data_IF_134172371407
#
_entry.id   IF_134172371407
#
_cell.length_a   1.000
_cell.length_b   1.000
_cell.length_c   1.000
_cell.angle_alpha   90.00
_cell.angle_beta   90.00
_cell.angle_gamma   90.00
#
_symmetry.space_group_name_H-M   'P 1'
#
loop_
_entity.id
_entity.type
_entity.pdbx_description
1 polymer ?
#
# COMPACT_ATOMS: atom_id res chain seq x y z
N UNK A 1 -3.45 38.18 21.26
CA UNK A 1 -4.43 36.70 20.64
C UNK A 1 -5.02 36.39 19.47
N UNK A 2 -3.63 36.87 18.97
CA UNK A 2 -3.97 36.13 17.32
C UNK A 2 -2.51 34.89 17.25
N UNK A 3 -1.79 34.66 18.02
CA UNK A 3 -1.08 33.27 17.14
C UNK A 3 -1.22 32.43 17.78
N UNK A 4 -2.20 31.34 18.26
CA UNK A 4 -2.68 30.70 18.65
C UNK A 4 -3.85 30.32 16.82
N UNK A 5 -4.60 31.19 16.65
CA UNK A 5 -5.35 31.03 15.51
C UNK A 5 -4.43 30.82 14.35
N UNK A 6 -3.50 31.70 14.00
CA UNK A 6 -2.62 31.66 12.80
C UNK A 6 -1.82 30.35 12.41
N UNK A 7 -0.99 29.49 13.85
CA UNK A 7 -0.66 28.24 14.22
C UNK A 7 -1.69 27.10 13.67
N UNK A 8 -2.69 27.21 14.51
CA UNK A 8 -3.78 25.96 14.01
C UNK A 8 -4.11 26.01 12.18
N UNK A 9 -4.48 27.05 12.11
CA UNK A 9 -4.79 27.44 10.06
C UNK A 9 -3.29 26.95 9.42
N UNK A 10 -2.48 27.14 9.55
CA UNK A 10 -0.98 26.88 8.97
C UNK A 10 -1.17 25.02 8.97
N UNK A 11 -0.85 24.84 10.19
CA UNK A 11 -0.78 23.30 10.66
C UNK A 11 -1.36 22.52 9.87
N UNK A 12 -3.18 23.02 10.04
CA UNK A 12 -4.02 22.11 9.58
C UNK A 12 -3.53 22.47 7.61
N UNK A 13 -3.46 23.02 7.28
CA UNK A 13 -2.83 23.16 5.65
C UNK A 13 -1.85 22.90 5.32
N UNK A 14 -1.14 21.98 6.90
CA UNK A 14 0.66 21.57 6.00
C UNK A 14 0.08 19.88 6.38
N UNK A 15 -1.27 19.33 7.05
CA UNK A 15 -1.52 17.96 6.93
C UNK A 15 -1.90 17.62 5.53
N UNK A 16 -3.17 18.81 5.28
CA UNK A 16 -3.48 18.14 3.92
C UNK A 16 -2.75 18.44 2.75
N UNK A 17 -1.62 19.27 2.09
CA UNK A 17 -0.95 19.50 1.51
C UNK A 17 0.09 18.00 1.80
N UNK A 18 0.52 17.39 2.83
CA UNK A 18 0.96 16.03 3.02
C UNK A 18 -0.11 14.83 2.63
N UNK A 19 -1.17 14.69 3.43
CA UNK A 19 -2.18 13.51 2.66
C UNK A 19 -2.30 13.90 1.27
N UNK A 20 -2.22 15.02 0.72
CA UNK A 20 -3.24 14.95 -0.99
C UNK A 20 -1.53 14.53 -1.44
N UNK A 21 -0.59 15.03 -1.06
CA UNK A 21 0.34 14.14 -2.03
C UNK A 21 0.72 12.67 -1.81
N UNK A 22 0.55 11.66 -0.57
CA UNK A 22 0.87 10.81 -0.06
C UNK A 22 -0.72 9.81 -1.23
N UNK A 23 -1.62 10.69 -0.93
CA UNK A 23 -2.43 10.25 -2.22
C UNK A 23 -2.82 10.09 -3.51
N UNK A 24 -2.21 11.38 -3.76
CA UNK A 24 -1.42 11.32 -5.88
C UNK A 24 -0.39 10.68 -5.89
N UNK A 25 0.38 10.00 -5.23
CA UNK A 25 1.51 9.08 -5.28
C UNK A 25 1.05 7.83 -5.49
N UNK A 26 0.05 7.37 -4.16
CA UNK A 26 -0.73 5.87 -4.17
C UNK A 26 -1.28 5.88 -5.74
N UNK A 27 -1.84 6.74 -5.80
CA UNK A 27 -2.92 6.44 -7.16
C UNK A 27 -2.11 6.78 -8.84
N UNK A 28 -0.59 7.35 -8.36
CA UNK A 28 0.11 7.19 -9.81
C UNK A 28 0.89 6.21 -9.54
N UNK A 29 1.50 5.38 -8.68
CA UNK A 29 2.07 3.96 -8.68
C UNK A 29 1.27 2.85 -9.14
N UNK A 30 0.01 3.69 -9.50
CA UNK A 30 -1.10 2.70 -9.17
C UNK A 30 -1.32 1.64 -10.41
N UNK A 31 -1.01 2.00 -11.40
CA UNK A 31 -1.13 1.12 -12.81
C UNK A 31 -0.24 0.21 -12.41
N UNK A 32 0.85 -0.13 -12.02
CA UNK A 32 1.83 -1.16 -11.71
C UNK A 32 1.05 -2.10 -11.00
N UNK A 33 0.72 -1.93 -9.72
CA UNK A 33 0.40 -2.17 -8.69
C UNK A 33 -1.01 -2.89 -9.14
N UNK A 34 -1.87 -2.71 -9.99
CA UNK A 34 -2.88 -3.82 -10.39
C UNK A 34 -3.18 -5.16 -11.57
N UNK A 35 -2.05 -4.44 -12.50
CA UNK A 35 -2.29 -5.36 -13.84
C UNK A 35 -1.61 -6.33 -13.36
N UNK A 36 -0.46 -6.79 -12.46
CA UNK A 36 0.27 -7.62 -11.63
C UNK A 36 -0.66 -8.67 -10.99
N UNK A 37 -1.82 -8.41 -9.58
CA UNK A 37 -2.40 -8.87 -9.00
C UNK A 37 -3.10 -10.41 -10.04
N UNK A 38 -3.33 -9.70 -11.61
CA UNK A 38 -4.69 -9.93 -12.50
C UNK A 38 -3.73 -11.40 -13.25
N UNK A 39 -2.49 -10.59 -13.40
CA UNK A 39 -1.21 -12.16 -14.17
C UNK A 39 -1.22 -13.09 -12.96
N UNK A 40 -0.95 -12.50 -11.86
CA UNK A 40 -0.73 -13.32 -10.83
C UNK A 40 -1.35 -14.55 -10.50
N UNK A 41 -3.31 -13.76 -10.46
CA UNK A 41 -4.29 -14.84 -10.29
C UNK A 41 -4.50 -15.22 -11.80
N UNK A 42 -4.08 -15.13 -13.31
CA UNK A 42 -3.96 -16.40 -14.22
C UNK A 42 -2.96 -17.23 -13.88
N UNK A 43 -1.59 -16.91 -13.63
CA UNK A 43 -1.03 -17.98 -13.49
C UNK A 43 -1.12 -19.00 -12.48
N UNK A 44 -1.65 -18.22 -11.37
CA UNK A 44 -2.19 -19.51 -9.79
C UNK A 44 -3.01 -20.05 -10.35
N UNK A 45 -3.81 -19.86 -11.42
CA UNK A 45 -5.54 -20.55 -11.69
C UNK A 45 -4.86 -21.46 -12.69
N UNK A 46 -4.09 -21.62 -13.30
CA UNK A 46 -3.14 -22.49 -14.21
C UNK A 46 -2.43 -23.32 -13.03
N UNK A 47 -1.62 -23.07 -12.66
CA UNK A 47 -0.82 -23.71 -11.15
C UNK A 47 -1.86 -24.97 -10.66
N UNK A 48 -3.03 -24.37 -10.36
CA UNK A 48 -3.71 -24.81 -9.35
C UNK A 48 -5.04 -25.98 -10.44
N UNK A 49 -4.67 -26.04 -11.43
CA UNK A 49 -5.93 -25.81 -12.04
C UNK A 49 -6.34 -27.40 -12.20
N UNK A 50 -5.59 -28.62 -11.67
CA UNK A 50 -5.77 -30.17 -11.43
C UNK A 50 -6.05 -30.51 -9.89
N UNK A 51 -5.59 -29.37 -8.90
CA UNK A 51 -5.92 -29.75 -7.79
C UNK A 51 -6.74 -28.95 -6.72
N UNK A 52 -7.01 -28.11 -7.37
CA UNK A 52 -8.23 -27.18 -6.95
C UNK A 52 -9.34 -27.52 -7.30
N UNK A 53 -10.34 -27.71 -6.17
CA UNK A 53 -11.54 -27.76 -6.68
C UNK A 53 -12.23 -26.07 -7.73
N UNK A 54 -12.64 -26.84 -9.09
CA UNK A 54 -12.40 -25.89 -10.44
C UNK A 54 -13.91 -24.86 -10.09
N UNK A 55 -14.76 -25.47 -9.39
CA UNK A 55 -15.77 -24.16 -8.57
C UNK A 55 -15.01 -22.81 -7.99
N UNK A 56 -14.79 -23.25 -6.97
CA UNK A 56 -13.76 -22.42 -5.94
C UNK A 56 -13.24 -21.60 -6.67
N UNK A 57 -12.07 -22.27 -7.25
CA UNK A 57 -11.07 -21.57 -8.64
C UNK A 57 -11.74 -20.13 -9.50
N UNK A 58 -12.90 -21.17 -10.06
CA UNK A 58 -13.57 -19.80 -10.74
C UNK A 58 -13.94 -18.84 -10.17
N UNK A 59 -14.77 -19.31 -8.94
CA UNK A 59 -15.32 -18.08 -8.09
C UNK A 59 -14.61 -17.11 -7.39
N UNK A 60 -13.22 -17.56 -7.05
CA UNK A 60 -12.08 -16.73 -6.74
C UNK A 60 -11.33 -16.36 -8.03
N UNK A 61 -10.99 -16.14 -9.00
CA UNK A 61 -10.48 -15.44 -9.77
C UNK A 61 -11.62 -14.40 -10.69
N UNK A 62 -13.11 -14.97 -10.40
CA UNK A 62 -14.45 -14.36 -10.96
C UNK A 62 -14.01 -12.62 -10.03
N UNK A 63 -14.07 -12.88 -8.64
CA UNK A 63 -13.58 -12.16 -7.62
C UNK A 63 -12.90 -11.13 -7.40
N UNK A 64 -11.20 -12.20 -7.91
CA UNK A 64 -10.23 -11.18 -8.83
C UNK A 64 -10.47 -10.49 -9.35
N UNK A 65 -11.26 -10.89 -10.22
CA UNK A 65 -11.07 -10.03 -11.78
C UNK A 65 -12.18 -8.55 -11.30
N UNK A 66 -13.01 -8.58 -10.90
CA UNK A 66 -14.14 -8.01 -10.41
C UNK A 66 -13.79 -7.10 -9.41
N UNK A 67 -12.75 -7.40 -8.53
CA UNK A 67 -12.10 -6.36 -7.94
C UNK A 67 -11.27 -5.27 -8.89
N UNK A 68 -10.32 -6.24 -9.54
CA UNK A 68 -9.61 -5.00 -10.77
C UNK A 68 -10.29 -4.46 -11.26
N UNK A 69 -11.52 -4.60 -12.25
CA UNK A 69 -12.62 -3.83 -12.52
C UNK A 69 -13.06 -2.72 -11.55
N UNK A 70 -13.37 -2.74 -10.45
CA UNK A 70 -13.97 -1.76 -9.26
C UNK A 70 -12.21 -0.69 -8.87
N UNK A 71 -11.42 -1.33 -8.87
CA UNK A 71 -10.47 -0.89 -8.55
C UNK A 71 -10.03 0.27 -10.00
N UNK A 72 -10.66 -0.35 -11.06
CA UNK A 72 -10.36 0.33 -12.46
C UNK A 72 -11.08 1.63 -12.27
N UNK A 73 -12.45 1.45 -12.15
CA UNK A 73 -13.16 2.47 -12.00
C UNK A 73 -12.78 3.46 -11.04
N UNK A 74 -12.58 3.14 -9.80
CA UNK A 74 -11.74 3.68 -8.81
C UNK A 74 -10.71 5.09 -9.05
N UNK A 75 -9.34 4.45 -9.93
CA UNK A 75 -8.93 5.33 -10.51
C UNK A 75 -9.35 6.63 -11.13
N UNK A 76 -10.46 5.97 -12.62
CA UNK A 76 -10.64 6.95 -13.83
C UNK A 76 -11.62 7.91 -12.69
N UNK A 77 -12.38 7.47 -12.38
CA UNK A 77 -13.13 8.65 -11.08
C UNK A 77 -12.29 9.50 -10.32
N UNK A 78 -11.15 9.43 -9.60
CA UNK A 78 -9.84 9.89 -8.93
C UNK A 78 -9.62 10.64 -10.05
N UNK A 79 -9.00 10.76 -11.24
CA UNK A 79 -7.89 11.36 -12.33
C UNK A 79 -9.41 12.27 -12.90
N UNK A 80 -10.69 12.48 -12.84
CA UNK A 80 -11.60 12.88 -13.10
C UNK A 80 -12.04 13.78 -12.23
N UNK A 81 -12.35 13.97 -11.15
CA UNK A 81 -12.24 14.53 -9.26
C UNK A 81 -11.44 14.92 -9.01
N UNK A 82 -11.73 16.59 -9.10
CA UNK A 82 -10.87 17.53 -8.12
C UNK A 82 -10.32 17.03 -6.65
N UNK A 83 -9.60 16.80 -5.91
CA UNK A 83 -9.31 17.01 -5.01
C UNK A 83 -9.19 17.98 -3.88
N UNK A 84 -9.90 18.40 -3.29
CA UNK A 84 -10.46 19.07 -2.29
C UNK A 84 -10.02 19.05 -0.50
N UNK A 85 -9.81 19.60 0.10
CA UNK A 85 -9.81 19.58 1.62
C UNK A 85 -11.00 18.65 1.89
N UNK A 86 -12.10 18.45 2.14
CA UNK A 86 -13.34 18.09 2.72
C UNK A 86 -13.49 16.41 1.56
N UNK A 87 -12.65 16.50 0.46
CA UNK A 87 -12.89 14.90 -0.20
C UNK A 87 -11.66 13.99 0.32
N UNK A 88 -10.57 14.48 0.52
CA UNK A 88 -9.29 14.09 0.90
C UNK A 88 -9.67 12.58 1.88
N UNK A 89 -10.19 12.63 2.97
CA UNK A 89 -10.28 11.48 3.73
C UNK A 89 -10.81 10.34 2.66
N UNK A 90 -11.68 10.54 2.13
CA UNK A 90 -13.13 9.80 1.54
C UNK A 90 -12.28 8.86 0.63
N UNK A 91 -11.16 9.97 -0.79
CA UNK A 91 -10.27 9.36 -1.34
C UNK A 91 -9.61 8.11 -0.75
N UNK A 92 -8.57 8.21 0.89
CA UNK A 92 -8.00 7.92 1.16
C UNK A 92 -8.91 6.68 1.89
N UNK A 93 -9.77 6.81 2.37
CA UNK A 93 -10.59 5.52 2.55
C UNK A 93 -11.05 4.68 1.72
N UNK A 94 -11.75 5.20 0.45
CA UNK A 94 -11.64 4.15 -0.62
C UNK A 94 -10.36 3.20 -0.77
N UNK A 95 -8.96 4.11 -1.16
CA UNK A 95 -8.36 3.28 -1.49
C UNK A 95 -7.79 2.47 -0.32
N UNK A 96 -8.26 2.70 0.88
CA UNK A 96 -7.49 1.47 2.07
C UNK A 96 -8.52 0.27 2.04
N UNK A 97 -9.85 0.86 2.01
CA UNK A 97 -11.18 -0.44 1.50
C UNK A 97 -10.83 -1.26 0.41
N UNK A 98 -10.32 -0.90 -0.87
CA UNK A 98 -9.53 -1.50 -1.84
C UNK A 98 -8.74 -2.10 -1.96
N UNK A 99 -7.61 -1.63 -1.09
CA UNK A 99 -6.38 -2.50 -0.76
C UNK A 99 -6.69 -3.52 -0.21
N UNK A 100 -7.74 -3.38 1.35
CA UNK A 100 -8.33 -4.37 2.73
C UNK A 100 -9.09 -5.73 1.67
N UNK A 101 -9.72 -5.46 0.63
CA UNK A 101 -10.69 -5.81 -0.26
C UNK A 101 -9.71 -7.07 -1.03
N UNK A 102 -8.37 -6.47 -1.61
CA UNK A 102 -7.44 -7.01 -2.09
C UNK A 102 -6.78 -7.87 -1.57
N UNK A 103 -6.18 -8.27 0.20
CA UNK A 103 -5.60 -8.35 0.79
C UNK A 103 -6.49 -9.66 1.71
N UNK A 104 -7.80 -9.24 1.80
CA UNK A 104 -8.48 -10.77 1.88
C UNK A 104 -8.67 -11.41 0.89
N UNK A 105 -8.75 -11.19 -0.25
CA UNK A 105 -9.22 -12.29 -1.48
C UNK A 105 -7.45 -13.12 -1.46
N UNK A 106 -6.75 -12.56 -1.58
CA UNK A 106 -5.26 -13.46 -1.36
C UNK A 106 -4.85 -14.11 -0.20
N UNK A 107 -5.74 -13.70 0.97
CA UNK A 107 -5.86 -14.26 2.24
C UNK A 107 -6.67 -15.54 2.83
N UNK A 108 -7.62 -15.26 1.82
CA UNK A 108 -8.57 -16.23 1.52
C UNK A 108 -7.63 -17.39 0.61
N UNK A 109 -7.38 -16.85 -0.45
CA UNK A 109 -6.80 -17.58 -1.91
C UNK A 109 -6.17 -19.02 -1.05
N UNK A 110 -5.01 -18.55 0.64
CA UNK A 110 -3.86 -19.38 1.10
C UNK A 110 -4.47 -20.30 2.11
N UNK A 111 -6.12 -20.18 2.18
CA UNK A 111 -7.08 -21.65 3.33
C UNK A 111 -7.55 -22.14 2.37
N UNK A 112 -8.61 -21.55 1.11
CA UNK A 112 -9.58 -22.07 0.45
C UNK A 112 -9.41 -22.94 -1.10
N UNK A 113 -8.67 -22.13 -1.63
CA UNK A 113 -7.89 -22.77 -3.17
C UNK A 113 -8.02 -23.98 -3.17
N UNK A 114 -6.27 -24.23 -2.14
CA UNK A 114 -6.09 -26.39 -1.91
C UNK A 114 -6.59 -26.66 -0.92
N UNK A 115 -7.58 -27.75 -1.31
CA UNK A 115 -8.18 -28.70 -0.55
C UNK A 115 -6.55 -29.83 0.81
N UNK A 116 -6.97 -29.45 1.79
CA UNK A 116 -6.07 -29.65 2.96
C UNK A 116 -6.37 -31.88 2.62
N UNK A 117 -5.76 -32.48 2.61
CA UNK A 117 -5.42 -33.55 1.97
C UNK A 117 -4.32 -34.38 3.10
N UNK A 118 -3.90 -33.88 4.49
CA UNK A 118 -2.42 -34.34 4.86
C UNK A 118 -1.59 -34.86 4.13
N UNK A 119 -1.14 -34.52 2.81
CA UNK A 119 -0.04 -34.44 1.94
C UNK A 119 1.27 -33.44 1.94
N UNK A 120 1.82 -33.38 1.63
CA UNK A 120 3.49 -32.60 1.29
C UNK A 120 3.20 -31.65 0.23
N UNK A 121 2.19 -32.49 -0.80
CA UNK A 121 1.43 -31.67 -2.23
C UNK A 121 0.67 -30.50 -1.28
N UNK A 122 0.05 -30.59 -0.57
CA UNK A 122 -0.93 -29.90 -0.29
C UNK A 122 -0.01 -28.88 0.67
N UNK A 123 1.15 -28.47 1.17
CA UNK A 123 2.27 -27.99 1.34
C UNK A 123 2.89 -27.17 0.15
N UNK A 124 3.53 -28.07 -0.80
CA UNK A 124 3.86 -27.62 -2.35
C UNK A 124 2.64 -26.70 -2.83
N UNK A 125 1.44 -26.76 -2.90
CA UNK A 125 0.62 -26.03 -4.15
C UNK A 125 0.39 -24.65 -2.70
N UNK A 126 -0.12 -25.28 -1.56
CA UNK A 126 -0.17 -24.07 -0.67
C UNK A 126 0.81 -22.52 -0.16
N UNK A 127 1.83 -23.67 -0.43
CA UNK A 127 2.95 -22.53 -0.54
C UNK A 127 3.57 -21.70 -1.89
N UNK A 128 3.37 -22.44 -3.04
CA UNK A 128 3.24 -21.67 -3.90
C UNK A 128 2.48 -20.75 -4.16
N UNK A 129 1.14 -20.77 -3.64
CA UNK A 129 0.44 -19.56 -3.19
C UNK A 129 0.28 -18.17 -2.53
N UNK A 130 0.95 -18.79 -1.53
CA UNK A 130 1.72 -18.12 -0.81
C UNK A 130 2.54 -17.17 -1.23
N UNK A 131 3.82 -17.77 -1.56
CA UNK A 131 4.97 -17.40 -2.53
C UNK A 131 4.47 -16.51 -3.09
N UNK A 132 3.29 -16.43 -4.17
CA UNK A 132 2.94 -15.46 -4.94
C UNK A 132 2.32 -14.44 -4.35
N UNK A 133 1.52 -14.35 -3.05
CA UNK A 133 1.33 -13.74 -2.67
C UNK A 133 1.97 -12.70 -1.76
N UNK A 134 3.31 -12.91 -0.79
CA UNK A 134 4.67 -12.68 -0.46
C UNK A 134 5.01 -11.41 -1.74
N UNK A 135 5.09 -12.30 -2.60
CA UNK A 135 5.05 -11.24 -3.63
C UNK A 135 4.63 -9.91 -4.21
N UNK A 136 3.46 -10.41 -4.41
CA UNK A 136 2.99 -9.14 -4.28
C UNK A 136 2.63 -8.13 -3.09
N UNK A 137 2.99 -8.74 -1.75
CA UNK A 137 2.95 -7.59 -0.65
C UNK A 137 4.54 -7.14 -0.73
N UNK A 138 5.10 -7.51 -1.21
CA UNK A 138 6.50 -6.98 -1.65
C UNK A 138 6.91 -5.32 -2.80
N UNK A 139 6.09 -5.99 -3.70
CA UNK A 139 5.19 -5.18 -4.69
C UNK A 139 4.75 -4.25 -4.27
N UNK A 140 3.67 -4.30 -3.33
CA UNK A 140 3.11 -3.19 -2.32
C UNK A 140 3.72 -2.05 -1.31
N UNK A 141 4.80 -2.98 -0.69
CA UNK A 141 5.60 -2.11 0.02
C UNK A 141 6.46 -1.32 -0.65
N UNK A 142 6.79 -1.57 -2.00
CA UNK A 142 7.40 -0.05 -2.74
C UNK A 142 6.31 0.80 -2.79
N UNK A 143 4.98 0.51 -3.31
CA UNK A 143 3.99 1.54 -3.61
C UNK A 143 3.69 2.19 -2.25
N UNK A 144 2.93 1.52 -1.20
CA UNK A 144 2.15 1.55 -0.30
C UNK A 144 3.05 2.02 1.12
N UNK A 145 4.09 2.08 1.04
CA UNK A 145 4.79 2.25 2.06
C UNK A 145 4.97 4.11 2.67
N UNK A 146 4.45 4.55 1.70
CA UNK A 146 4.14 6.05 1.72
C UNK A 146 3.15 6.43 2.84
N UNK A 147 1.88 5.62 3.15
CA UNK A 147 1.24 4.90 4.31
C UNK A 147 0.94 3.87 4.84
N UNK A 148 1.78 3.56 6.40
CA UNK A 148 2.23 2.26 6.97
C UNK A 148 0.59 1.89 6.81
N UNK A 149 -0.32 2.36 7.25
CA UNK A 149 -1.88 1.85 6.97
C UNK A 149 -2.39 1.34 6.04
N UNK A 150 -2.14 1.79 5.11
CA UNK A 150 -2.12 1.30 3.88
C UNK A 150 -1.86 -0.10 3.18
N UNK A 151 -0.19 -0.68 3.67
CA UNK A 151 0.13 -1.28 3.76
C UNK A 151 -0.23 -2.53 4.38
N UNK A 152 -0.44 -2.18 5.83
CA UNK A 152 -1.32 -2.92 7.10
C UNK A 152 -2.46 -3.98 6.40
N UNK A 153 -3.03 -2.90 5.81
CA UNK A 153 -4.33 -3.11 5.08
C UNK A 153 -4.45 -3.98 4.30
N UNK A 154 -3.21 -4.39 3.64
CA UNK A 154 -3.18 -5.27 2.92
C UNK A 154 -2.52 -6.44 2.88
N UNK A 155 -1.81 -6.18 3.70
CA UNK A 155 -0.47 -7.37 4.22
C UNK A 155 -0.60 -8.12 5.23
N UNK A 156 -1.97 -7.56 6.48
CA UNK A 156 -2.48 -8.08 7.42
C UNK A 156 -3.50 -9.68 6.69
N UNK A 157 -4.35 -9.17 6.31
CA UNK A 157 -5.49 -10.14 5.69
C UNK A 157 -4.90 -11.24 4.40
N UNK A 158 -3.36 -10.85 4.18
CA UNK A 158 -2.65 -11.49 3.01
C UNK A 158 -2.09 -12.22 3.44
N UNK A 159 -1.76 -12.18 4.79
CA UNK A 159 -0.51 -13.24 5.46
C UNK A 159 -1.07 -13.54 6.53
N UNK A 160 -1.42 -12.93 7.38
CA UNK A 160 -1.80 -13.42 8.67
C UNK A 160 -2.73 -14.27 9.22
N UNK A 161 -3.89 -14.74 8.12
CA UNK A 161 -5.04 -15.53 8.51
C UNK A 161 -4.41 -16.76 7.59
N UNK A 162 -3.50 -16.77 6.83
CA UNK A 162 -3.73 -17.93 6.19
C UNK A 162 -2.36 -18.42 6.72
N UNK A 163 -1.48 -17.68 7.64
CA UNK A 163 -0.14 -18.81 8.08
C UNK A 163 -0.70 -19.00 9.50
N UNK A 164 -1.31 -18.50 10.39
CA UNK A 164 -2.22 -18.71 11.18
C UNK A 164 -3.12 -20.19 11.22
N UNK A 165 -3.94 -20.33 9.94
CA UNK A 165 -4.07 -21.72 9.41
C UNK A 165 -3.26 -22.52 9.44
N UNK A 166 -2.30 -22.50 8.43
CA UNK A 166 -1.34 -23.47 8.21
C UNK A 166 -1.12 -24.27 9.78
N UNK A 167 -0.38 -23.11 10.44
CA UNK A 167 0.12 -23.33 11.72
C UNK A 167 -0.96 -24.41 12.86
N UNK A 168 -2.10 -23.82 12.75
CA UNK A 168 -3.24 -24.60 13.26
C UNK A 168 -3.40 -26.36 12.65
N UNK A 169 -2.98 -26.65 11.57
CA UNK A 169 -2.96 -28.19 11.06
C UNK A 169 -2.18 -28.71 11.79
N UNK A 170 -1.10 -28.21 12.24
CA UNK A 170 -0.30 -29.25 13.77
C UNK A 170 0.88 -29.92 12.66
N UNK A 171 0.62 -30.54 11.51
CA UNK A 171 2.12 -30.90 10.83
C UNK A 171 3.57 -29.90 11.04
N UNK A 172 4.62 -30.79 10.71
CA UNK A 172 5.85 -29.76 10.77
C UNK A 172 5.95 -28.88 9.89
N UNK A 173 5.85 -29.02 8.31
CA UNK A 173 5.45 -28.57 7.09
C UNK A 173 5.24 -27.74 6.89
N UNK A 174 3.73 -27.53 7.13
CA UNK A 174 2.88 -26.34 7.03
C UNK A 174 3.39 -25.37 8.42
N UNK A 175 3.44 -25.93 9.54
CA UNK A 175 3.54 -25.09 10.97
C UNK A 175 4.62 -24.42 10.42
N UNK A 176 5.89 -25.00 10.11
CA UNK A 176 7.13 -24.56 9.35
C UNK A 176 7.22 -23.07 8.68
N UNK A 177 6.08 -23.32 7.66
CA UNK A 177 5.80 -22.42 6.22
C UNK A 177 5.42 -21.42 6.84
N UNK A 178 4.03 -21.65 7.55
CA UNK A 178 3.08 -20.75 8.02
C UNK A 178 4.76 -19.78 9.39
N UNK A 179 5.24 -20.14 10.21
CA UNK A 179 6.33 -19.69 11.24
C UNK A 179 7.00 -18.64 9.71
N UNK A 180 7.28 -18.90 8.88
CA UNK A 180 8.36 -18.00 8.16
C UNK A 180 7.39 -17.13 7.00
N UNK A 181 5.95 -17.26 7.03
CA UNK A 181 5.27 -16.24 6.39
C UNK A 181 5.21 -15.22 8.09
N UNK A 182 4.99 -15.34 8.66
CA UNK A 182 4.91 -15.16 9.97
C UNK A 182 6.04 -13.86 10.52
N UNK A 183 7.15 -14.48 9.76
CA UNK A 183 8.26 -13.98 10.10
C UNK A 183 8.44 -12.87 8.84
N UNK A 184 8.19 -13.27 8.13
CA UNK A 184 8.06 -12.20 6.67
C UNK A 184 7.51 -11.19 6.91
N UNK A 185 6.62 -11.27 7.40
CA UNK A 185 5.58 -10.41 7.93
C UNK A 185 6.09 -9.61 8.51
N UNK A 186 6.60 -9.60 9.97
CA UNK A 186 7.12 -9.12 10.40
C UNK A 186 8.79 -8.41 9.83
N UNK A 187 9.21 -9.13 9.15
CA UNK A 187 9.91 -8.21 8.22
C UNK A 187 9.42 -7.31 7.28
N UNK A 188 8.37 -7.78 6.63
CA UNK A 188 7.96 -6.08 5.85
C UNK A 188 7.50 -5.05 6.56
N UNK A 189 6.61 -5.16 7.34
CA UNK A 189 6.51 -4.64 8.97
C UNK A 189 7.08 -3.53 9.05
N UNK A 190 8.41 -4.05 9.50
CA UNK A 190 9.77 -3.58 9.99
C UNK A 190 10.12 -2.26 8.60
N UNK A 191 10.08 -3.10 7.79
CA UNK A 191 10.63 -2.50 6.16
C UNK A 191 9.76 -1.17 5.94
N UNK A 192 8.53 -1.91 6.03
CA UNK A 192 7.76 -0.62 5.57
C UNK A 192 7.27 0.86 6.61
N UNK A 193 7.62 1.05 8.31
CA UNK A 193 8.17 1.79 9.07
C UNK A 193 9.14 2.29 9.02
N UNK A 194 10.25 1.95 7.96
CA UNK A 194 11.55 2.13 7.58
C UNK A 194 11.48 3.34 6.85
N UNK A 195 10.44 2.60 5.58
CA UNK A 195 10.54 3.16 4.59
C UNK A 195 9.72 4.52 4.78
N UNK A 196 8.56 4.14 5.46
CA UNK A 196 7.74 5.45 6.02
C UNK A 196 8.48 7.06 6.45
N UNK A 197 9.04 6.47 7.13
CA UNK A 197 9.93 7.30 8.13
C UNK A 197 11.27 7.86 6.83
N UNK A 198 11.68 7.00 6.50
CA UNK A 198 12.72 7.87 5.15
C UNK A 198 11.64 8.81 4.17
N UNK A 199 10.53 8.09 3.71
CA UNK A 199 9.84 9.69 3.08
C UNK A 199 8.92 10.84 3.43
N UNK A 200 8.76 10.16 4.84
CA UNK A 200 8.32 11.81 6.04
C UNK A 200 9.79 12.58 6.24
N UNK A 201 10.74 12.03 6.17
CA UNK A 201 12.50 12.85 6.27
C UNK A 201 12.38 13.35 5.03
N UNK A 202 12.14 13.45 3.91
CA UNK A 202 12.31 13.79 2.43
C UNK A 202 11.51 14.71 2.24
N UNK A 203 10.38 14.65 2.82
CA UNK A 203 9.06 15.61 2.43
C UNK A 203 9.66 16.76 3.27
N UNK A 204 9.97 16.88 4.58
CA UNK A 204 10.24 17.74 5.68
C UNK A 204 11.84 18.40 4.95
N UNK A 205 12.44 17.46 4.51
CA UNK A 205 13.96 18.38 4.09
C UNK A 205 14.01 19.01 2.73
N UNK A 206 13.01 18.39 1.65
CA UNK A 206 12.42 19.68 0.89
C UNK A 206 11.84 20.48 0.89
N UNK A 207 10.98 20.88 2.00
CA UNK A 207 9.99 22.12 3.11
C UNK A 207 11.48 22.61 2.90
N UNK A 208 12.04 22.43 4.47
CA UNK A 208 13.40 23.24 4.76
C UNK A 208 14.16 23.88 3.39
N UNK A 209 14.80 22.94 2.54
CA UNK A 209 15.16 23.41 1.52
C UNK A 209 14.78 25.04 0.49
N UNK A 210 13.35 24.30 0.32
CA UNK A 210 12.31 25.56 -0.34
C UNK A 210 12.49 26.81 0.86
N UNK A 211 12.25 26.65 2.09
CA UNK A 211 12.41 27.91 2.61
C UNK A 211 13.28 28.88 3.28
N UNK A 212 14.89 27.82 2.94
CA UNK A 212 16.33 28.10 2.57
C UNK A 212 16.34 29.20 1.43
N UNK A 213 15.94 28.59 0.45
CA UNK A 213 16.25 29.67 -0.49
C UNK A 213 15.13 30.82 -0.93
N UNK A 214 13.60 30.47 -0.39
CA UNK A 214 12.99 31.64 0.26
C UNK A 214 13.24 32.78 0.82
N UNK A 215 13.84 32.26 1.88
CA UNK A 215 14.77 33.32 2.93
C UNK A 215 15.88 34.06 1.87
N UNK A 216 16.93 33.23 1.47
CA UNK A 216 17.97 33.55 0.92
C UNK A 216 17.35 34.80 -0.59
N UNK A 217 16.33 34.74 -1.35
CA UNK A 217 16.17 35.52 -2.19
C UNK A 217 15.13 36.26 -1.96
N UNK A 218 14.63 36.84 -0.21
CA UNK A 218 14.33 37.82 0.02
C UNK A 218 15.52 38.80 0.47
N UNK A 219 16.20 38.03 1.22
CA UNK A 219 17.47 38.43 1.84
C UNK A 219 18.11 39.64 0.43
N UNK A 220 17.99 38.55 -0.37
CA UNK A 220 18.74 39.42 -1.81
C UNK A 220 18.31 40.36 -2.35
N UNK A 221 16.84 40.18 -2.03
CA UNK A 221 15.70 41.48 -2.75
C UNK A 221 16.09 42.89 -1.67
N UNK A 222 16.50 42.74 -0.07
CA UNK A 222 16.35 44.19 0.53
C UNK A 222 18.12 44.23 0.55
N UNK A 223 19.23 43.37 0.60
CA UNK A 223 20.01 44.23 0.12
C UNK A 223 19.98 44.70 -1.01
N UNK A 224 19.84 44.46 -2.29
CA UNK A 224 19.68 45.02 -3.57
C UNK A 224 18.94 46.69 -3.43
N UNK A 225 18.32 46.58 -2.87
CA UNK A 225 17.17 47.65 -2.37
C UNK A 225 18.00 49.00 -1.78
N UNK A 226 18.41 48.28 -0.57
CA UNK A 226 19.66 49.26 0.00
C UNK A 226 20.75 49.64 -0.63
N UNK A 227 21.42 48.61 -1.41
CA UNK A 227 22.43 48.87 -2.18
C UNK A 227 21.91 50.19 -3.22
N UNK A 228 20.83 50.31 -3.95
CA UNK A 228 20.45 51.41 -4.43
C UNK A 228 20.05 52.38 -3.72
N UNK A 229 19.75 52.16 -2.27
CA UNK A 229 19.80 53.89 -1.67
C UNK A 229 21.25 54.48 -1.22
N UNK A 230 22.11 53.40 -1.01
CA UNK A 230 23.36 54.17 -0.72
C UNK A 230 24.09 54.91 -2.08
N UNK A 231 23.48 54.42 -3.20
CA UNK A 231 24.12 54.76 -3.99
C UNK A 231 23.61 56.44 -4.86
N UNK A 232 22.34 56.86 -4.09
CA UNK A 232 22.00 58.14 -4.23
C UNK A 232 22.70 59.12 -3.27
#
# INVERSE_FOLDING_TARGET
MNTTTTTHATEYSRDFITVKNQIYILYSQALVTFFFPVIAAFCLTWVLWDVALRRILFVWLTLVIAHAVTRYFLLWKFHHDKITPDNTGVWLNRFLSSVLISGILWGVAGIILVPYDNTIEYTLYNGLTLLITCGLVSGALISYSINIWVLIAYSFPALIPPAVHLISLGDQYNSAFGGFILLYYFFISVAAARMNRQFNRYVEMEHQQKELIYKYERLKLVYSDFRKHLKK
#
